data_IF_291290388144
#
_entry.id   IF_291290388144
#
_cell.length_a   1.000
_cell.length_b   1.000
_cell.length_c   1.000
_cell.angle_alpha   90.00
_cell.angle_beta   90.00
_cell.angle_gamma   90.00
#
_symmetry.space_group_name_H-M   'P 1'
#
loop_
_entity.id
_entity.type
_entity.pdbx_description
1 polymer ?
#
# COMPACT_ATOMS: atom_id res chain seq x y z
N UNK A 1 -0.44 37.68 51.06
CA UNK A 1 -1.58 38.66 51.66
C UNK A 1 -0.26 40.22 50.66
N UNK A 2 0.04 40.64 49.44
CA UNK A 2 0.62 41.54 48.94
C UNK A 2 -0.50 42.44 47.96
N UNK A 3 -0.63 43.90 48.84
CA UNK A 3 -1.56 44.83 48.09
C UNK A 3 -0.99 44.78 47.29
N UNK A 4 -2.04 44.89 46.72
CA UNK A 4 -2.23 45.40 45.01
C UNK A 4 -3.12 46.75 44.81
N UNK A 5 -2.26 47.81 45.18
CA UNK A 5 -2.92 49.23 45.35
C UNK A 5 -2.49 49.85 43.59
N UNK A 6 -4.00 49.99 42.93
CA UNK A 6 -4.34 50.23 41.88
C UNK A 6 -3.91 52.31 41.77
N UNK A 7 -2.89 52.21 41.37
CA UNK A 7 -2.96 53.94 41.18
C UNK A 7 -3.50 54.12 39.47
N UNK A 8 -4.63 55.13 39.33
CA UNK A 8 -5.39 55.47 37.86
C UNK A 8 -4.14 56.41 37.35
N UNK A 9 -3.90 55.50 36.00
CA UNK A 9 -2.65 56.87 35.22
C UNK A 9 -3.93 58.24 34.71
N UNK A 10 -3.29 58.89 34.73
CA UNK A 10 -3.86 60.31 34.45
C UNK A 10 -4.01 60.04 33.11
N UNK A 11 -5.57 60.85 32.44
CA UNK A 11 -5.85 60.86 30.47
C UNK A 11 -5.56 61.33 30.03
N UNK A 12 -4.94 60.99 29.12
CA UNK A 12 -4.29 61.75 27.96
C UNK A 12 -5.20 63.03 27.40
N UNK A 13 -4.64 64.22 26.69
CA UNK A 13 -5.76 65.24 26.37
C UNK A 13 -6.55 65.57 25.29
N UNK A 14 -6.73 63.40 24.40
CA UNK A 14 -7.47 63.15 23.86
C UNK A 14 -8.85 62.91 23.60
N UNK A 15 -9.12 62.56 25.71
CA UNK A 15 -10.24 62.03 25.82
C UNK A 15 -10.66 60.31 25.36
N UNK A 16 -9.58 59.74 24.58
CA UNK A 16 -10.16 58.22 24.37
C UNK A 16 -9.42 57.76 25.48
N UNK A 17 -9.66 56.73 25.80
CA UNK A 17 -9.49 55.69 26.95
C UNK A 17 -8.56 54.89 25.87
N UNK A 18 -7.16 54.90 26.45
CA UNK A 18 -6.22 53.61 25.98
C UNK A 18 -6.53 52.08 26.42
N UNK A 19 -7.28 51.15 25.60
CA UNK A 19 -7.20 49.82 26.30
C UNK A 19 -6.35 49.48 27.57
N UNK A 20 -6.63 48.62 28.24
CA UNK A 20 -5.77 48.59 29.30
C UNK A 20 -4.96 47.30 28.40
N UNK A 21 -4.03 48.20 28.56
CA UNK A 21 -3.00 46.80 28.45
C UNK A 21 -3.06 45.82 29.40
N UNK A 22 -2.59 44.94 28.85
CA UNK A 22 -2.45 43.43 28.97
C UNK A 22 -0.74 43.50 29.84
N UNK A 23 -0.53 42.97 30.63
CA UNK A 23 0.34 42.89 31.60
C UNK A 23 1.29 41.55 31.08
N UNK A 24 2.07 42.24 29.97
CA UNK A 24 2.67 40.85 29.47
C UNK A 24 3.83 40.59 30.65
N UNK A 25 3.27 38.94 31.14
CA UNK A 25 4.07 38.15 32.69
C UNK A 25 5.17 38.03 31.58
N UNK A 26 6.35 38.60 31.33
CA UNK A 26 7.81 37.99 31.28
C UNK A 26 8.16 36.85 32.66
N UNK A 27 7.33 35.67 32.27
CA UNK A 27 7.74 35.05 33.30
C UNK A 27 9.54 34.65 32.33
N UNK A 28 10.26 35.13 33.45
CA UNK A 28 12.28 35.41 33.31
C UNK A 28 12.46 33.93 33.54
N UNK A 29 12.16 32.68 32.50
CA UNK A 29 12.70 30.90 33.05
C UNK A 29 14.07 31.56 33.22
N UNK A 30 14.85 31.70 35.04
CA UNK A 30 15.99 31.71 34.86
C UNK A 30 16.35 30.21 34.95
N UNK A 31 17.08 29.82 33.77
CA UNK A 31 17.70 28.73 33.67
C UNK A 31 18.44 28.34 34.88
N UNK A 32 17.74 27.84 35.61
CA UNK A 32 18.60 27.18 36.98
C UNK A 32 19.79 25.85 36.48
N UNK A 33 21.08 26.08 36.02
CA UNK A 33 22.02 25.32 35.38
C UNK A 33 22.02 25.20 33.81
N UNK A 34 23.18 24.48 33.40
CA UNK A 34 23.26 24.19 32.23
C UNK A 34 22.03 23.14 32.04
N UNK A 35 21.19 23.36 31.07
CA UNK A 35 20.23 22.57 30.71
C UNK A 35 20.88 21.41 29.93
N UNK A 36 22.38 20.43 30.43
CA UNK A 36 23.00 19.56 29.84
C UNK A 36 22.05 18.70 28.81
N UNK A 37 22.61 18.50 28.01
CA UNK A 37 21.70 17.77 26.99
C UNK A 37 21.67 15.74 28.04
N UNK A 38 20.66 15.98 28.12
CA UNK A 38 20.44 14.08 28.76
C UNK A 38 20.47 13.42 27.57
N UNK A 39 21.14 13.33 27.01
CA UNK A 39 21.74 12.16 26.06
C UNK A 39 22.14 11.28 26.43
N UNK A 40 21.59 10.38 27.21
CA UNK A 40 22.41 9.09 27.93
C UNK A 40 22.84 8.77 26.81
N UNK A 41 24.29 7.92 26.86
CA UNK A 41 24.71 7.23 25.64
C UNK A 41 23.85 5.87 26.01
N UNK A 42 23.37 5.45 24.25
CA UNK A 42 22.56 4.17 25.12
C UNK A 42 23.65 2.98 24.81
N UNK A 43 23.36 2.17 25.28
CA UNK A 43 24.24 0.99 25.87
C UNK A 43 24.30 0.26 24.94
N UNK A 44 25.36 -1.10 25.04
CA UNK A 44 25.35 -1.60 23.48
C UNK A 44 24.28 -2.32 23.18
N UNK A 45 23.91 -2.75 24.04
CA UNK A 45 21.94 -3.24 24.00
C UNK A 45 20.91 -2.77 23.74
N UNK A 46 20.92 -1.52 24.13
CA UNK A 46 20.41 -0.65 23.08
C UNK A 46 20.05 -0.10 22.14
N UNK A 47 21.73 0.06 21.76
CA UNK A 47 22.48 -0.22 20.23
C UNK A 47 22.08 -0.91 19.40
N UNK A 48 22.36 -1.94 19.44
CA UNK A 48 21.85 -3.47 19.06
C UNK A 48 19.89 -3.11 18.72
N UNK A 49 19.55 -3.18 19.65
CA UNK A 49 18.17 -3.64 19.74
C UNK A 49 17.36 -2.09 19.04
N UNK A 50 17.92 -1.00 18.97
CA UNK A 50 17.42 -0.09 18.32
C UNK A 50 17.40 -0.66 16.23
N UNK A 51 18.40 -1.29 16.05
CA UNK A 51 18.94 -1.87 14.71
C UNK A 51 17.44 -2.34 14.11
N UNK A 52 16.91 -1.47 13.33
CA UNK A 52 15.38 -2.48 12.83
C UNK A 52 15.45 -3.37 11.86
N UNK A 53 16.31 -3.51 11.14
CA UNK A 53 17.35 -4.52 10.07
C UNK A 53 16.93 -5.75 11.10
N UNK A 54 17.92 -5.60 12.50
CA UNK A 54 18.61 -6.65 13.37
C UNK A 54 16.97 -7.38 13.66
N UNK A 55 16.34 -6.62 14.38
CA UNK A 55 14.96 -7.10 15.30
C UNK A 55 14.32 -7.43 14.05
N UNK A 56 13.73 -7.02 12.61
CA UNK A 56 13.38 -8.01 11.67
C UNK A 56 13.90 -9.12 10.86
N UNK A 57 15.49 -9.69 10.98
CA UNK A 57 16.10 -10.70 11.20
C UNK A 57 15.79 -11.82 12.11
N UNK A 58 15.67 -11.52 13.48
CA UNK A 58 16.05 -12.16 14.72
C UNK A 58 13.92 -12.50 14.44
N UNK A 59 13.63 -11.54 14.25
CA UNK A 59 11.54 -12.64 14.01
C UNK A 59 11.51 -13.05 13.17
N UNK A 60 11.97 -13.05 11.92
CA UNK A 60 12.63 -13.88 10.51
C UNK A 60 13.10 -14.92 11.32
N UNK A 61 14.15 -14.88 11.90
CA UNK A 61 14.73 -15.97 12.02
C UNK A 61 13.64 -17.32 13.54
N UNK A 62 12.97 -16.62 14.28
CA UNK A 62 12.14 -17.09 15.53
C UNK A 62 10.83 -17.68 14.58
N UNK A 63 10.43 -17.12 13.91
CA UNK A 63 9.26 -17.71 13.20
C UNK A 63 9.91 -19.00 12.07
N UNK A 64 10.69 -18.66 11.52
CA UNK A 64 11.46 -20.13 10.73
C UNK A 64 12.04 -20.87 11.83
N UNK A 65 12.68 -20.64 13.04
CA UNK A 65 12.63 -21.73 14.04
C UNK A 65 11.44 -22.43 14.65
N UNK A 66 10.32 -21.59 14.79
CA UNK A 66 9.40 -21.89 15.39
C UNK A 66 8.52 -22.80 14.41
N UNK A 67 8.21 -22.87 12.75
CA UNK A 67 8.33 -23.07 11.94
C UNK A 67 8.68 -24.67 11.99
N UNK A 68 10.03 -24.74 11.87
CA UNK A 68 10.75 -25.98 12.26
C UNK A 68 10.50 -26.60 13.40
N UNK A 69 10.42 -26.14 14.63
CA UNK A 69 10.54 -26.98 15.66
C UNK A 69 9.17 -27.65 15.53
N UNK A 70 7.94 -26.68 15.11
CA UNK A 70 6.68 -27.50 14.92
C UNK A 70 6.81 -28.34 13.71
N UNK A 71 7.19 -28.56 12.84
CA UNK A 71 7.30 -29.51 11.74
C UNK A 71 8.11 -30.74 11.98
N UNK A 72 8.85 -30.37 12.97
CA UNK A 72 9.75 -31.78 13.33
C UNK A 72 8.89 -32.41 14.63
N UNK A 73 8.22 -31.62 15.28
CA UNK A 73 6.87 -32.18 16.34
C UNK A 73 6.05 -33.31 15.62
N UNK A 74 5.62 -32.32 14.68
CA UNK A 74 4.48 -32.91 13.65
C UNK A 74 4.79 -34.41 13.18
N UNK A 75 5.96 -34.47 12.55
CA UNK A 75 6.91 -35.59 12.25
C UNK A 75 6.25 -36.32 11.06
N UNK A 76 5.13 -35.60 10.10
CA UNK A 76 4.60 -35.49 9.00
C UNK A 76 5.16 -35.09 7.97
N UNK A 77 5.83 -35.02 7.16
CA UNK A 77 6.56 -34.51 6.03
C UNK A 77 4.94 -34.07 4.78
N UNK A 78 4.29 -35.12 4.56
CA UNK A 78 3.48 -35.06 3.64
C UNK A 78 2.36 -33.90 4.33
N UNK A 79 2.28 -33.24 5.65
CA UNK A 79 1.01 -32.78 6.37
C UNK A 79 1.98 -31.47 5.87
N UNK A 80 3.02 -31.10 6.83
CA UNK A 80 3.80 -29.65 7.12
C UNK A 80 5.29 -29.92 7.12
N UNK A 81 5.60 -29.72 6.01
CA UNK A 81 7.50 -30.02 5.45
C UNK A 81 7.75 -29.24 6.58
N UNK A 82 9.48 -28.94 7.01
CA UNK A 82 10.20 -28.24 7.60
C UNK A 82 10.73 -27.04 6.83
N UNK A 83 10.98 -26.16 7.83
CA UNK A 83 12.19 -25.03 6.57
C UNK A 83 12.71 -25.07 5.86
N UNK A 84 13.72 -26.32 6.39
CA UNK A 84 14.27 -26.76 5.84
C UNK A 84 14.85 -27.47 4.14
N UNK A 85 13.61 -28.39 4.71
CA UNK A 85 13.18 -28.93 3.35
C UNK A 85 12.12 -28.34 2.16
N UNK A 86 11.31 -27.19 2.67
CA UNK A 86 11.02 -26.01 2.50
C UNK A 86 12.08 -25.12 1.24
N UNK A 87 13.74 -24.70 1.86
CA UNK A 87 14.33 -24.27 1.76
C UNK A 87 15.02 -24.96 0.25
N UNK A 88 15.54 -25.94 0.52
CA UNK A 88 15.68 -26.89 -0.37
C UNK A 88 15.34 -27.26 -1.44
N UNK A 89 13.86 -27.33 -0.96
CA UNK A 89 12.73 -27.40 -2.85
C UNK A 89 12.62 -25.86 -3.31
N UNK A 90 12.82 -24.81 -2.76
CA UNK A 90 12.79 -23.46 -2.99
C UNK A 90 13.63 -23.44 -3.99
N UNK A 91 15.17 -23.70 -3.85
CA UNK A 91 16.65 -23.65 -4.41
C UNK A 91 16.69 -24.72 -5.42
N UNK A 92 15.74 -25.84 -5.42
CA UNK A 92 15.88 -26.72 -6.01
C UNK A 92 14.63 -26.16 -7.47
N UNK A 93 13.54 -25.96 -7.48
CA UNK A 93 12.79 -25.10 -7.76
C UNK A 93 13.20 -23.78 -8.92
N UNK A 94 14.10 -23.05 -8.01
CA UNK A 94 14.77 -22.02 -9.18
C UNK A 94 15.68 -22.56 -9.99
N UNK A 95 16.30 -24.10 -9.96
CA UNK A 95 17.30 -24.38 -10.69
C UNK A 95 17.11 -24.99 -11.50
N UNK A 96 15.94 -26.21 -11.34
CA UNK A 96 16.03 -26.74 -12.36
C UNK A 96 14.24 -27.08 -12.17
N UNK A 97 13.09 -26.75 -11.76
CA UNK A 97 11.81 -26.68 -12.08
C UNK A 97 11.45 -25.82 -12.89
N UNK A 98 12.10 -24.50 -13.31
CA UNK A 98 11.58 -23.45 -13.70
C UNK A 98 10.97 -22.37 -12.74
N UNK A 99 10.94 -22.53 -11.41
CA UNK A 99 9.84 -21.57 -10.72
C UNK A 99 10.24 -20.27 -11.35
N UNK A 100 10.78 -20.01 -11.81
CA UNK A 100 11.31 -18.20 -11.90
C UNK A 100 10.40 -17.84 -12.98
N UNK A 101 10.80 -18.96 -13.98
CA UNK A 101 9.32 -18.76 -15.80
C UNK A 101 8.25 -18.94 -15.19
N UNK A 102 7.90 -19.65 -14.32
CA UNK A 102 6.35 -19.71 -13.75
C UNK A 102 6.17 -18.04 -12.81
N UNK A 103 6.93 -17.80 -12.35
CA UNK A 103 7.22 -16.73 -11.34
C UNK A 103 6.73 -15.47 -12.32
N UNK A 104 7.81 -15.19 -13.43
CA UNK A 104 7.44 -14.23 -14.28
C UNK A 104 5.86 -14.40 -15.31
N UNK A 105 5.71 -15.34 -15.53
CA UNK A 105 4.12 -16.05 -16.40
C UNK A 105 3.23 -15.46 -15.41
N UNK A 106 2.75 -15.43 -14.29
CA UNK A 106 2.34 -14.75 -13.37
C UNK A 106 2.33 -13.39 -13.38
N UNK A 107 3.63 -12.91 -13.42
CA UNK A 107 3.81 -11.60 -13.16
C UNK A 107 3.57 -10.56 -14.14
N UNK A 108 3.60 -11.55 -15.46
CA UNK A 108 3.41 -10.74 -16.39
C UNK A 108 1.90 -10.57 -16.97
N UNK A 109 1.10 -11.63 -16.77
CA UNK A 109 -0.21 -11.50 -16.77
C UNK A 109 -0.60 -10.48 -15.98
N UNK A 110 -0.73 -10.34 -14.45
CA UNK A 110 -0.98 -9.55 -13.72
C UNK A 110 -0.36 -7.87 -14.24
N UNK A 111 0.79 -8.05 -14.34
CA UNK A 111 1.10 -6.08 -15.07
C UNK A 111 0.19 -5.79 -16.05
N UNK A 112 -0.47 -6.74 -17.40
CA UNK A 112 -1.19 -6.52 -17.76
C UNK A 112 -2.47 -6.06 -17.80
N UNK A 113 -3.31 -6.88 -16.50
CA UNK A 113 -4.08 -6.88 -15.90
C UNK A 113 -4.64 -5.58 -15.26
N UNK A 114 -3.38 -5.25 -14.42
CA UNK A 114 -3.01 -4.14 -13.77
C UNK A 114 -3.16 -2.79 -14.66
N UNK A 115 -2.02 -2.60 -15.41
CA UNK A 115 -1.96 -1.63 -16.65
C UNK A 115 -3.85 -1.20 -17.45
N UNK A 116 -4.38 -2.24 -18.00
CA UNK A 116 -5.68 -2.12 -18.15
C UNK A 116 -6.51 -1.63 -17.16
N UNK A 117 -6.80 -1.96 -15.69
CA UNK A 117 -7.16 -1.77 -14.75
C UNK A 117 -6.52 0.10 -14.37
N UNK A 118 -5.47 0.47 -14.26
CA UNK A 118 -5.61 2.07 -14.11
C UNK A 118 -5.84 2.69 -15.57
N UNK A 119 -5.70 2.23 -16.98
CA UNK A 119 -6.18 3.18 -17.73
C UNK A 119 -7.52 3.24 -17.39
N UNK A 120 -8.35 1.99 -17.12
CA UNK A 120 -9.67 2.50 -16.86
C UNK A 120 -10.17 2.73 -15.40
N UNK A 121 -9.34 3.18 -14.07
CA UNK A 121 -9.48 3.94 -13.73
C UNK A 121 -9.32 5.34 -13.41
N UNK A 122 -7.93 5.68 -14.48
CA UNK A 122 -7.91 7.22 -14.55
C UNK A 122 -9.20 8.01 -15.50
N UNK A 123 -9.72 6.90 -16.74
CA UNK A 123 -10.90 7.22 -17.24
C UNK A 123 -11.88 7.15 -16.43
N UNK A 124 -12.39 6.34 -15.65
CA UNK A 124 -13.65 6.55 -15.04
C UNK A 124 -13.06 7.69 -13.88
N UNK A 125 -12.30 7.66 -13.30
CA UNK A 125 -12.66 9.16 -11.87
C UNK A 125 -12.07 10.47 -12.68
N UNK A 126 -11.88 10.49 -13.66
CA UNK A 126 -11.91 11.86 -14.62
C UNK A 126 -13.10 12.03 -14.52
N UNK A 127 -13.90 11.07 -14.98
CA UNK A 127 -15.55 11.06 -15.77
C UNK A 127 -16.14 11.82 -14.09
N UNK A 128 -15.93 11.09 -13.33
CA UNK A 128 -16.37 11.06 -11.73
C UNK A 128 -16.45 12.95 -11.68
N UNK A 129 -15.47 13.09 -11.60
CA UNK A 129 -14.36 14.68 -11.41
C UNK A 129 -15.11 15.57 -11.62
N UNK A 130 -15.75 15.10 -13.30
CA UNK A 130 -15.57 16.20 -14.16
C UNK A 130 -17.00 16.43 -14.53
N UNK A 131 -18.47 15.70 -13.96
CA UNK A 131 -19.39 15.68 -14.34
C UNK A 131 -19.94 15.27 -12.67
N UNK A 132 -21.51 15.62 -12.40
CA UNK A 132 -22.38 15.11 -11.31
C UNK A 132 -22.47 13.45 -11.41
N UNK A 133 -23.44 13.42 -12.63
CA UNK A 133 -23.70 12.29 -13.28
C UNK A 133 -22.60 11.23 -13.49
N UNK A 134 -20.99 11.21 -14.07
CA UNK A 134 -20.38 10.90 -13.57
C UNK A 134 -19.64 10.55 -12.43
N UNK A 135 -19.96 10.98 -11.31
CA UNK A 135 -19.65 11.14 -9.55
C UNK A 135 -20.68 10.13 -9.07
N UNK A 136 -22.04 10.13 -9.86
CA UNK A 136 -23.22 9.07 -9.42
C UNK A 136 -22.77 8.10 -9.83
N UNK A 137 -22.46 7.99 -11.11
CA UNK A 137 -22.18 6.55 -11.82
C UNK A 137 -20.87 5.93 -11.32
N UNK A 138 -20.27 6.73 -10.66
CA UNK A 138 -18.77 5.73 -9.86
C UNK A 138 -19.47 5.51 -8.57
N UNK A 139 -19.72 6.12 -7.40
CA UNK A 139 -20.33 5.91 -6.56
C UNK A 139 -21.53 4.49 -6.54
N UNK A 140 -22.23 4.57 -7.56
CA UNK A 140 -23.69 3.39 -7.85
C UNK A 140 -22.68 2.40 -8.07
N UNK A 141 -21.40 2.25 -9.28
CA UNK A 141 -21.04 1.45 -9.54
C UNK A 141 -19.96 0.72 -8.37
N UNK A 142 -19.06 1.35 -7.73
CA UNK A 142 -18.51 1.21 -6.67
C UNK A 142 -18.94 0.17 -5.59
N UNK A 143 -20.06 1.00 -5.23
CA UNK A 143 -21.22 0.42 -4.30
C UNK A 143 -21.61 -0.88 -4.49
N UNK A 144 -21.79 -1.09 -5.97
CA UNK A 144 -22.55 -2.57 -6.56
C UNK A 144 -21.31 -3.52 -6.61
N UNK A 145 -19.58 -3.30 -7.03
CA UNK A 145 -18.75 -3.98 -7.69
C UNK A 145 -17.55 -4.12 -6.67
N UNK A 146 -17.67 -3.31 -5.81
CA UNK A 146 -16.47 -3.48 -4.64
C UNK A 146 -16.65 -5.02 -3.72
N UNK A 147 -17.51 -4.97 -3.24
CA UNK A 147 -18.13 -5.87 -2.40
C UNK A 147 -17.85 -7.03 -3.08
N UNK A 148 -18.04 -7.45 -4.38
CA UNK A 148 -18.01 -8.68 -5.43
C UNK A 148 -16.67 -9.44 -5.12
N UNK A 149 -16.38 -10.44 -4.99
CA UNK A 149 -15.11 -10.96 -4.70
C UNK A 149 -14.91 -11.52 -6.36
N UNK A 150 -13.17 -10.62 -6.81
CA UNK A 150 -12.99 -10.68 -8.13
C UNK A 150 -12.97 -12.30 -8.88
N UNK A 151 -12.93 -13.26 -7.88
CA UNK A 151 -11.96 -14.72 -8.35
C UNK A 151 -13.75 -15.43 -8.77
N UNK A 152 -14.94 -14.59 -8.06
CA UNK A 152 -16.41 -15.21 -8.15
C UNK A 152 -16.63 -15.08 -10.06
N UNK A 153 -15.55 -14.42 -10.90
CA UNK A 153 -16.62 -13.58 -11.90
C UNK A 153 -15.74 -14.62 -13.08
N UNK A 154 -14.28 -15.42 -12.48
CA UNK A 154 -13.48 -16.27 -13.71
C UNK A 154 -14.39 -16.77 -14.41
N UNK A 155 -15.39 -17.64 -13.46
CA UNK A 155 -16.41 -19.41 -14.20
C UNK A 155 -17.38 -18.09 -15.37
N UNK A 156 -17.28 -17.14 -15.53
CA UNK A 156 -18.09 -16.32 -16.41
C UNK A 156 -17.19 -16.05 -17.23
N UNK A 157 -15.99 -15.00 -16.82
CA UNK A 157 -14.94 -15.01 -18.13
C UNK A 157 -14.89 -15.99 -18.67
N UNK A 158 -14.65 -17.14 -18.06
CA UNK A 158 -14.15 -18.24 -19.30
C UNK A 158 -14.66 -18.55 -20.39
N UNK A 159 -16.13 -18.36 -19.57
CA UNK A 159 -17.36 -18.96 -20.49
C UNK A 159 -17.32 -17.56 -21.57
N UNK A 160 -17.29 -16.34 -21.68
CA UNK A 160 -17.09 -15.05 -22.20
C UNK A 160 -15.90 -14.91 -23.06
N UNK A 161 -14.79 -15.71 -22.71
CA UNK A 161 -13.40 -15.25 -23.24
C UNK A 161 -12.66 -16.72 -23.68
N UNK A 162 -13.16 -17.89 -23.25
CA UNK A 162 -12.63 -18.74 -22.89
C UNK A 162 -11.47 -19.29 -22.35
N UNK A 163 -10.75 -20.27 -22.03
CA UNK A 163 -9.83 -20.78 -21.39
C UNK A 163 -8.37 -20.04 -21.54
N UNK A 164 -8.21 -18.95 -21.06
CA UNK A 164 -6.69 -18.14 -21.26
C UNK A 164 -6.24 -16.68 -20.74
N UNK A 165 -5.48 -16.34 -21.12
CA UNK A 165 -5.14 -15.39 -20.27
C UNK A 165 -6.07 -14.01 -20.03
N UNK A 166 -6.95 -13.94 -21.42
CA UNK A 166 -7.83 -12.90 -21.18
C UNK A 166 -8.86 -12.91 -19.86
N UNK A 167 -9.63 -14.07 -19.85
CA UNK A 167 -9.85 -14.08 -18.52
C UNK A 167 -9.65 -13.56 -17.87
N UNK A 168 -8.45 -14.38 -17.30
CA UNK A 168 -7.39 -14.04 -16.12
C UNK A 168 -7.69 -12.53 -16.07
N UNK A 169 -6.96 -11.49 -17.12
CA UNK A 169 -6.99 -10.03 -17.25
C UNK A 169 -8.30 -9.50 -16.64
N UNK A 170 -9.59 -10.21 -17.42
CA UNK A 170 -10.69 -9.14 -17.10
C UNK A 170 -11.17 -9.42 -15.98
N UNK A 171 -10.77 -10.87 -14.50
CA UNK A 171 -11.13 -10.64 -13.32
C UNK A 171 -9.65 -9.88 -12.80
N UNK A 172 -8.88 -9.40 -13.16
CA UNK A 172 -7.21 -8.51 -12.84
C UNK A 172 -7.72 -7.55 -12.86
N UNK A 173 -8.82 -7.09 -13.86
CA UNK A 173 -9.23 -5.53 -13.96
C UNK A 173 -9.88 -5.28 -13.10
N UNK A 174 -11.41 -6.51 -12.78
CA UNK A 174 -12.01 -6.10 -11.74
C UNK A 174 -11.52 -5.89 -10.12
N UNK A 175 -10.34 -6.69 -10.02
CA UNK A 175 -9.73 -6.50 -8.79
C UNK A 175 -8.95 -5.72 -8.31
N UNK A 176 -8.60 -5.02 -9.26
CA UNK A 176 -8.00 -3.63 -9.36
C UNK A 176 -8.66 -1.74 -9.56
N UNK A 177 -9.45 -1.96 -10.24
CA UNK A 177 -10.34 -1.06 -11.20
C UNK A 177 -11.34 0.01 -9.67
N UNK A 178 -12.04 -0.95 -8.75
CA UNK A 178 -12.55 -0.31 -7.52
C UNK A 178 -11.86 0.12 -6.60
N UNK A 179 -10.81 -0.52 -6.02
CA UNK A 179 -10.19 0.06 -4.73
C UNK A 179 -9.14 1.00 -5.90
N UNK A 180 -8.88 0.91 -6.52
CA UNK A 180 -8.18 2.19 -7.42
C UNK A 180 -8.77 3.55 -7.29
N UNK A 181 -9.84 3.15 -8.39
CA UNK A 181 -11.16 4.35 -8.82
C UNK A 181 -11.64 4.94 -7.49
N UNK A 182 -12.00 4.45 -6.51
CA UNK A 182 -12.50 4.64 -4.86
C UNK A 182 -11.25 5.76 -3.92
N UNK A 183 -10.33 5.34 -4.23
CA UNK A 183 -9.10 5.88 -3.35
C UNK A 183 -8.75 7.10 -4.23
N UNK A 184 -8.74 7.01 -5.67
CA UNK A 184 -8.42 8.29 -6.23
C UNK A 184 -9.44 9.22 -6.87
N UNK A 185 -10.69 8.74 -6.53
CA UNK A 185 -11.91 10.12 -6.17
C UNK A 185 -12.05 10.62 -5.07
N UNK A 186 -11.88 9.42 -3.58
CA UNK A 186 -11.83 10.46 -2.56
C UNK A 186 -10.37 11.23 -2.43
N UNK A 187 -8.75 10.68 -2.75
CA UNK A 187 -7.89 11.55 -3.21
C UNK A 187 -8.31 13.17 -3.70
N UNK A 188 -9.07 12.96 -4.84
CA UNK A 188 -9.01 14.23 -5.66
C UNK A 188 -10.22 14.76 -4.72
N UNK A 189 -10.88 14.47 -4.00
CA UNK A 189 -12.54 15.16 -3.44
C UNK A 189 -11.14 15.74 -2.10
N UNK A 190 -10.57 15.32 -1.47
CA UNK A 190 -9.47 15.37 -0.21
C UNK A 190 -9.02 17.26 -0.79
N UNK A 191 -8.97 17.60 -1.87
CA UNK A 191 -8.28 18.45 -2.01
C UNK A 191 -8.67 19.60 -1.70
N UNK A 192 -8.01 20.13 -0.92
CA UNK A 192 -8.93 21.74 -0.08
C UNK A 192 -9.06 22.84 -1.15
N UNK A 193 -10.29 23.59 -0.62
CA UNK A 193 -10.84 24.25 -1.85
C UNK A 193 -9.83 25.56 -1.95
N UNK A 194 -9.05 25.65 -0.76
CA UNK A 194 -8.16 27.21 -1.09
C UNK A 194 -6.84 26.40 -2.55
N UNK A 195 -6.50 25.52 -2.31
CA UNK A 195 -5.69 25.40 -3.71
C UNK A 195 -6.31 24.55 -4.95
N UNK A 196 -7.96 24.15 -4.53
CA UNK A 196 -8.69 24.60 -6.09
C UNK A 196 -8.88 26.03 -6.41
N UNK A 197 -9.00 26.74 -5.81
CA UNK A 197 -9.43 28.36 -5.71
C UNK A 197 -7.86 29.26 -6.71
N UNK A 198 -7.06 28.76 -5.81
CA UNK A 198 -5.68 28.85 -5.86
C UNK A 198 -5.17 28.76 -7.66
N UNK A 199 -6.00 27.31 -7.98
CA UNK A 199 -5.23 26.73 -8.97
C UNK A 199 -6.36 27.55 -10.34
N UNK A 200 -7.41 27.87 -10.34
CA UNK A 200 -8.19 28.24 -11.08
C UNK A 200 -7.66 29.82 -11.50
N UNK A 201 -7.58 30.51 -10.55
CA UNK A 201 -6.80 31.86 -10.46
C UNK A 201 -5.38 31.96 -11.30
N UNK A 202 -5.05 30.98 -10.94
CA UNK A 202 -3.93 30.41 -12.34
C UNK A 202 -4.17 30.32 -13.53
N UNK A 203 -5.57 30.14 -13.91
CA UNK A 203 -6.17 29.88 -15.26
C UNK A 203 -6.00 28.38 -15.45
N UNK A 204 -5.38 27.48 -14.60
CA UNK A 204 -5.66 26.02 -14.72
C UNK A 204 -6.80 25.66 -14.46
N UNK A 205 -7.86 25.01 -16.00
CA UNK A 205 -8.74 24.32 -16.17
C UNK A 205 -8.55 22.97 -17.30
N UNK A 206 -9.64 22.19 -16.89
CA UNK A 206 -9.72 21.32 -17.95
C UNK A 206 -8.49 19.58 -17.60
N UNK A 207 -8.15 19.27 -18.18
CA UNK A 207 -7.27 18.16 -18.12
C UNK A 207 -5.80 18.97 -17.38
N UNK A 208 -5.45 20.21 -17.81
CA UNK A 208 -4.33 20.77 -17.14
C UNK A 208 -4.44 21.00 -15.51
N UNK A 209 -5.57 21.27 -15.42
CA UNK A 209 -5.96 21.65 -13.78
C UNK A 209 -5.90 20.35 -12.94
N UNK A 210 -6.42 18.82 -13.99
CA UNK A 210 -6.41 17.59 -13.33
C UNK A 210 -4.63 17.35 -12.89
N UNK A 211 -3.95 17.39 -13.90
CA UNK A 211 -3.09 16.41 -13.78
C UNK A 211 -1.73 17.40 -13.42
N UNK A 212 -1.77 19.01 -13.45
CA UNK A 212 -0.76 19.93 -12.69
C UNK A 212 -1.14 20.50 -11.46
N UNK A 213 -2.26 19.83 -10.71
CA UNK A 213 -2.59 20.44 -9.68
C UNK A 213 -3.76 18.89 -8.38
N UNK A 214 -4.47 18.80 -9.23
CA UNK A 214 -5.15 17.46 -8.13
C UNK A 214 -4.19 16.06 -8.45
N UNK A 215 -3.87 15.72 -9.13
CA UNK A 215 -3.01 14.41 -9.65
C UNK A 215 -1.77 14.38 -8.09
N UNK A 216 -0.97 15.45 -8.44
CA UNK A 216 -0.15 15.98 -7.35
C UNK A 216 -0.21 15.85 -5.76
N UNK A 217 -1.70 16.91 -5.60
CA UNK A 217 -2.16 17.25 -4.70
C UNK A 217 -2.96 15.03 -4.07
N UNK A 218 -3.51 14.58 -4.64
CA UNK A 218 -4.06 13.74 -4.50
C UNK A 218 -3.28 12.28 -4.46
N UNK A 219 -2.27 12.57 -4.60
CA UNK A 219 -1.30 11.61 -5.15
C UNK A 219 -0.78 10.54 -3.78
N UNK A 220 -0.63 10.60 -2.79
CA UNK A 220 -0.75 9.78 -1.51
C UNK A 220 -1.91 9.43 -1.44
N UNK A 221 -3.10 8.89 -1.51
CA UNK A 221 -4.38 8.17 -1.87
C UNK A 221 -3.93 7.85 -3.15
N UNK A 222 -4.15 8.34 -4.21
CA UNK A 222 -3.47 7.23 -5.65
C UNK A 222 -2.78 6.54 -5.31
N UNK A 223 -1.27 6.54 -4.68
CA UNK A 223 -0.68 5.46 -4.12
C UNK A 223 -1.25 4.63 -3.49
N UNK A 224 -2.07 4.64 -1.92
CA UNK A 224 -2.60 3.43 -1.15
C UNK A 224 -3.92 2.91 -2.65
N UNK A 225 -4.59 3.67 -3.22
CA UNK A 225 -5.19 2.81 -4.14
C UNK A 225 -4.44 2.05 -4.93
N UNK A 226 -2.82 2.09 -5.10
CA UNK A 226 -2.13 1.45 -5.87
C UNK A 226 -1.55 0.20 -5.31
N UNK A 227 -1.29 0.48 -4.20
CA UNK A 227 -1.19 -0.65 -3.38
C UNK A 227 -2.39 -1.54 -2.84
N UNK A 228 -3.30 -1.31 -2.67
CA UNK A 228 -4.43 -1.98 -2.05
C UNK A 228 -4.71 -2.57 -3.87
N UNK A 229 -4.73 -2.06 -4.62
CA UNK A 229 -5.00 -2.79 -6.33
C UNK A 229 -4.43 -3.54 -6.36
N UNK A 230 -2.59 -3.40 -6.12
CA UNK A 230 -2.05 -4.38 -6.08
C UNK A 230 -2.06 -5.86 -5.60
N UNK A 231 -2.13 -5.58 -4.42
CA UNK A 231 -2.36 -6.87 -3.29
C UNK A 231 -4.07 -7.40 -3.29
N UNK A 232 -4.70 -7.14 -4.02
CA UNK A 232 -6.13 -7.56 -4.81
C UNK A 232 -5.61 -8.24 -5.81
N UNK A 233 -5.29 -7.96 -6.57
CA UNK A 233 -5.24 -8.61 -8.32
C UNK A 233 -3.93 -9.53 -8.06
N UNK A 234 -2.86 -9.48 -6.94
CA UNK A 234 -1.83 -10.61 -6.87
C UNK A 234 -2.82 -11.53 -6.39
N UNK A 235 -3.30 -11.74 -4.79
CA UNK A 235 -4.13 -12.65 -4.41
C UNK A 235 -5.01 -13.42 -5.55
N UNK A 236 -6.11 -12.66 -6.05
CA UNK A 236 -6.85 -13.00 -7.10
C UNK A 236 -5.82 -13.66 -7.86
N UNK A 237 -5.43 -13.06 -8.70
CA UNK A 237 -4.62 -14.34 -9.90
C UNK A 237 -3.92 -15.75 -8.91
N UNK A 238 -3.29 -15.64 -7.83
CA UNK A 238 -2.92 -17.08 -7.38
C UNK A 238 -3.90 -17.83 -7.28
N UNK A 239 -4.71 -16.92 -6.60
CA UNK A 239 -5.97 -18.16 -6.39
C UNK A 239 -6.91 -18.72 -7.83
N UNK A 240 -6.73 -17.95 -8.45
CA UNK A 240 -7.50 -18.21 -9.95
C UNK A 240 -6.61 -19.31 -10.90
N UNK A 241 -5.18 -19.34 -10.64
CA UNK A 241 -4.11 -20.15 -11.01
C UNK A 241 -4.29 -21.40 -10.77
N UNK A 242 -4.65 -21.40 -8.77
CA UNK A 242 -5.02 -22.60 -8.26
C UNK A 242 -5.98 -23.42 -8.98
N UNK A 243 -7.07 -22.81 -8.69
CA UNK A 243 -8.43 -23.31 -9.61
C UNK A 243 -8.21 -23.62 -10.78
N UNK A 244 -7.88 -22.95 -11.50
CA UNK A 244 -8.43 -23.58 -13.00
C UNK A 244 -7.03 -24.03 -14.01
N UNK A 245 -5.89 -24.40 -13.17
CA UNK A 245 -4.59 -24.73 -13.96
C UNK A 245 -4.32 -23.50 -15.32
N UNK A 246 -3.55 -23.98 -16.13
CA UNK A 246 -2.93 -23.52 -17.25
C UNK A 246 -4.36 -22.77 -17.77
N UNK A 247 -3.97 -21.23 -17.47
CA UNK A 247 -4.93 -20.76 -18.63
C UNK A 247 -4.14 -19.88 -19.68
N UNK A 248 -2.81 -19.98 -20.32
CA UNK A 248 -2.10 -19.03 -20.94
C UNK A 248 -1.48 -20.60 -21.51
N UNK A 249 -1.43 -21.79 -21.21
CA UNK A 249 -0.20 -22.31 -21.98
C UNK A 249 1.16 -23.05 -21.33
N UNK A 250 1.51 -21.99 -20.76
CA UNK A 250 2.32 -21.98 -19.73
C UNK A 250 2.31 -21.65 -18.21
N UNK A 251 2.30 -22.95 -17.60
CA UNK A 251 1.92 -22.34 -15.79
C UNK A 251 2.43 -20.97 -14.96
N UNK A 252 1.61 -20.68 -14.55
CA UNK A 252 2.27 -19.81 -13.41
C UNK A 252 2.24 -20.32 -11.95
N UNK A 253 2.68 -19.33 -11.19
CA UNK A 253 2.82 -19.82 -9.84
C UNK A 253 1.94 -20.26 -9.16
N UNK A 254 0.24 -20.14 -9.46
CA UNK A 254 -0.87 -20.87 -9.06
C UNK A 254 -0.58 -21.97 -9.12
N UNK A 255 -0.43 -22.39 -10.64
CA UNK A 255 -0.42 -23.84 -11.02
C UNK A 255 0.78 -24.77 -10.83
N UNK A 256 2.21 -24.23 -10.31
CA UNK A 256 3.10 -24.81 -9.96
C UNK A 256 2.79 -25.38 -8.57
N UNK A 257 2.06 -24.54 -7.80
CA UNK A 257 1.56 -24.70 -6.60
C UNK A 257 0.42 -26.37 -6.65
N UNK A 258 -0.27 -26.14 -7.49
CA UNK A 258 -1.57 -26.89 -7.86
C UNK A 258 -0.97 -28.15 -8.43
N UNK A 259 -0.22 -27.97 -9.15
CA UNK A 259 0.58 -29.91 -9.82
C UNK A 259 1.38 -30.06 -8.55
N UNK A 260 2.39 -29.63 -7.50
CA UNK A 260 3.12 -30.03 -6.96
C UNK A 260 2.19 -30.58 -6.12
N UNK A 261 0.99 -29.88 -5.48
CA UNK A 261 0.08 -30.57 -4.55
C UNK A 261 -0.60 -31.97 -5.01
N UNK A 262 -0.86 -31.82 -6.47
CA UNK A 262 -1.51 -33.30 -7.01
C UNK A 262 -0.46 -34.35 -6.90
N UNK A 263 0.64 -34.05 -6.89
CA UNK A 263 1.94 -35.12 -7.14
C UNK A 263 2.31 -35.49 -5.73
N UNK A 264 1.68 -34.66 -4.50
CA UNK A 264 1.96 -35.04 -3.44
C UNK A 264 3.51 -34.78 -2.90
N UNK A 265 4.16 -33.47 -3.57
CA UNK A 265 5.35 -32.75 -3.52
C UNK A 265 4.95 -31.17 -2.42
N UNK A 266 4.85 -32.02 -0.99
CA UNK A 266 4.55 -30.67 -0.22
C UNK A 266 5.37 -29.50 0.28
N UNK A 267 6.66 -30.37 0.07
CA UNK A 267 7.84 -29.06 0.04
C UNK A 267 8.04 -28.10 -0.81
N UNK A 268 7.19 -28.50 -1.95
CA UNK A 268 7.78 -27.77 -3.52
C UNK A 268 6.01 -27.30 -3.42
N UNK A 269 4.98 -27.30 -2.73
CA UNK A 269 3.70 -26.57 -2.81
C UNK A 269 4.38 -25.19 -1.86
N UNK A 270 4.73 -25.94 -0.50
CA UNK A 270 5.25 -24.56 0.41
C UNK A 270 6.68 -23.48 0.08
N UNK A 271 7.22 -24.28 -1.20
CA UNK A 271 8.10 -23.76 -1.86
C UNK A 271 7.55 -22.33 -2.83
N UNK A 272 6.38 -22.75 -3.30
CA UNK A 272 5.42 -21.99 -4.58
C UNK A 272 4.96 -20.47 -3.05
N UNK A 273 4.75 -21.55 -2.41
CA UNK A 273 3.97 -20.38 -1.37
C UNK A 273 4.40 -19.15 -0.90
N UNK A 274 6.21 -19.57 -0.80
CA UNK A 274 7.04 -19.03 0.05
C UNK A 274 7.46 -18.01 -1.34
N UNK A 275 7.46 -18.39 -2.55
CA UNK A 275 7.72 -18.04 -3.81
C UNK A 275 6.66 -16.74 -3.79
N UNK A 276 5.53 -16.78 -3.66
CA UNK A 276 4.30 -15.77 -3.35
C UNK A 276 4.61 -14.73 -2.50
N UNK A 277 5.14 -15.24 -1.33
CA UNK A 277 5.35 -13.91 -0.46
C UNK A 277 6.30 -13.32 -0.90
N UNK A 278 7.84 -14.09 -1.19
CA UNK A 278 8.60 -13.04 -1.48
C UNK A 278 8.66 -12.28 -2.55
N UNK A 279 7.74 -12.60 -3.75
CA UNK A 279 7.25 -11.51 -4.69
C UNK A 279 6.34 -10.29 -4.23
N UNK A 280 5.29 -10.48 -3.41
CA UNK A 280 4.57 -9.59 -2.53
C UNK A 280 5.21 -8.89 -1.57
N UNK A 281 6.01 -9.15 -1.15
CA UNK A 281 6.98 -8.15 0.29
C UNK A 281 8.78 -7.48 -1.46
N UNK A 282 8.61 -8.17 -2.12
CA UNK A 282 9.58 -7.23 -2.82
C UNK A 282 8.65 -6.32 -3.64
N UNK A 283 7.93 -6.59 -4.09
CA UNK A 283 6.84 -5.50 -4.69
C UNK A 283 6.45 -4.15 -4.23
N UNK A 284 6.06 -4.61 -2.51
CA UNK A 284 5.41 -3.58 -1.63
C UNK A 284 7.03 -3.03 -0.93
N UNK A 285 8.19 -3.87 -0.82
CA UNK A 285 9.50 -2.93 -0.10
C UNK A 285 10.31 -2.72 -1.19
N UNK A 286 9.64 -2.94 -2.30
CA UNK A 286 11.49 -2.46 -3.26
C UNK A 286 10.38 -1.07 -4.15
N UNK A 287 9.24 -1.62 -4.95
CA UNK A 287 8.74 -0.49 -5.71
C UNK A 287 8.04 0.44 -5.29
N UNK A 288 6.93 -0.11 -4.49
CA UNK A 288 6.08 1.22 -3.83
C UNK A 288 6.71 1.58 -2.84
N UNK A 289 7.87 1.33 -2.02
CA UNK A 289 8.98 2.15 -1.04
C UNK A 289 9.60 3.05 -1.94
N UNK A 290 9.93 2.72 -2.99
CA UNK A 290 11.07 3.44 -4.26
C UNK A 290 9.62 4.73 -4.31
N UNK A 291 8.47 4.36 -4.71
CA UNK A 291 7.63 5.42 -5.24
C UNK A 291 7.63 6.06 -4.29
N UNK A 292 6.74 6.23 -3.16
CA UNK A 292 6.92 6.60 -2.00
C UNK A 292 7.53 7.76 -1.44
N UNK A 293 9.07 7.29 -1.38
CA UNK A 293 10.26 8.01 -1.06
C UNK A 293 10.50 9.41 -2.03
N UNK A 294 10.58 8.58 -3.71
CA UNK A 294 10.67 9.72 -4.79
C UNK A 294 9.64 10.85 -5.11
N UNK A 295 8.15 10.42 -4.61
CA UNK A 295 7.42 11.24 -4.59
C UNK A 295 6.88 11.73 -3.38
N UNK A 296 6.04 11.06 -2.36
CA UNK A 296 5.19 11.47 -1.62
C UNK A 296 6.18 12.16 -0.66
N UNK A 297 7.15 11.10 0.01
CA UNK A 297 8.22 12.14 0.86
C UNK A 297 8.87 13.42 0.54
N UNK A 298 9.57 13.33 -0.86
CA UNK A 298 9.96 14.25 -1.18
C UNK A 298 9.43 16.01 -1.74
N UNK A 299 7.51 15.54 -1.88
CA UNK A 299 7.42 16.51 -1.73
C UNK A 299 6.59 16.85 -0.21
N UNK A 300 7.03 16.47 0.75
CA UNK A 300 7.08 16.61 1.97
C UNK A 300 5.04 16.32 2.61
N UNK A 301 4.68 15.51 1.82
CA UNK A 301 3.08 15.34 2.25
C UNK A 301 3.32 14.19 3.36
N UNK A 302 3.95 13.53 3.81
CA UNK A 302 4.01 12.47 4.78
C UNK A 302 5.72 12.90 5.64
N UNK A 303 5.47 13.14 6.44
CA UNK A 303 6.22 13.07 7.85
C UNK A 303 6.93 11.67 8.10
#
# INVERSE_FOLDING_TARGET
>A
MTDLSFSPRPLSPGGRREPPLRPEYERTVTATGPIGDVARPLSPWERLSNVTALRRLLVLAAVAGLWQAAAVWQNNPLMFPTFTDTAAALWDGIRHDGLLSMAWTSLSVLLKGYAVALVLAVLLTTVAVSTRIGNDLLSTLTSMFNPLPAIALLPIAMLWFGLGEVSLIFVLVHAVLWPLALNTHAGFTSVSETLRMAGRNYGLGGLRYVVTLLIPAAFPAILTGLKVGWAFAWRTLIAAELVFGVSSGKGGLGWFIFQNRNELYIDKVFAGLVTVILIGLLVENVVFRWIEVHTVRKWGMVR
#
